data_IF_462595720441
#
_entry.id   IF_462595720441
#
_cell.length_a   1.000
_cell.length_b   1.000
_cell.length_c   1.000
_cell.angle_alpha   90.00
_cell.angle_beta   90.00
_cell.angle_gamma   90.00
#
_symmetry.space_group_name_H-M   'P 1'
#
loop_
_entity.id
_entity.type
_entity.pdbx_description
1 polymer ?
#
# COMPACT_ATOMS: atom_id res chain seq x y z
N UNK A 1 -53.77 8.01 -1.54
CA UNK A 1 -52.52 8.12 -0.49
C UNK A 1 -51.43 7.29 -1.59
N UNK A 2 -50.50 8.06 -2.32
CA UNK A 2 -49.52 7.38 -2.98
C UNK A 2 -48.81 6.66 -2.47
N UNK A 3 -49.21 5.37 -2.60
CA UNK A 3 -47.76 3.82 -2.53
C UNK A 3 -46.86 3.58 -2.83
N UNK A 4 -46.93 4.24 -4.34
CA UNK A 4 -45.63 4.34 -5.53
C UNK A 4 -44.57 5.28 -4.83
N UNK A 5 -44.67 6.59 -4.40
CA UNK A 5 -43.40 7.13 -4.10
C UNK A 5 -43.05 6.68 -2.62
N UNK A 6 -43.47 5.96 -1.71
CA UNK A 6 -43.10 4.94 -0.58
C UNK A 6 -42.11 4.03 -1.07
N UNK A 7 -42.56 3.11 -2.34
CA UNK A 7 -41.76 1.69 -2.48
C UNK A 7 -40.45 2.62 -3.36
N UNK A 8 -40.69 3.69 -4.01
CA UNK A 8 -39.63 4.61 -4.60
C UNK A 8 -38.55 4.70 -3.77
N UNK A 9 -38.22 5.41 -2.41
CA UNK A 9 -37.71 5.85 -1.62
C UNK A 9 -37.18 4.99 -0.71
N UNK A 10 -37.79 3.61 -0.11
CA UNK A 10 -37.27 2.66 -0.18
C UNK A 10 -36.14 1.53 -0.95
N UNK A 11 -36.62 1.62 -2.26
CA UNK A 11 -36.06 1.03 -3.21
C UNK A 11 -34.42 2.06 -3.10
N UNK A 12 -34.74 2.96 -2.75
CA UNK A 12 -33.46 4.08 -3.00
C UNK A 12 -32.51 3.88 -1.76
N UNK A 13 -33.05 3.56 -0.12
CA UNK A 13 -32.16 3.48 0.58
C UNK A 13 -31.77 1.92 0.94
N UNK A 14 -31.97 0.93 0.10
CA UNK A 14 -31.25 -0.24 -0.07
C UNK A 14 -30.56 -0.41 -1.04
N UNK A 15 -30.82 0.56 -2.44
CA UNK A 15 -29.63 0.29 -3.21
C UNK A 15 -28.32 1.46 -3.04
N UNK A 16 -28.22 2.25 -2.00
CA UNK A 16 -27.25 3.08 -2.05
C UNK A 16 -25.77 2.20 -0.60
N UNK A 17 -26.51 0.99 -0.65
CA UNK A 17 -25.16 0.67 0.35
C UNK A 17 -24.57 -0.59 -0.91
N UNK A 18 -24.77 -0.41 -2.22
CA UNK A 18 -23.77 -1.44 -3.06
C UNK A 18 -23.09 -0.49 -3.86
N UNK A 19 -21.93 0.67 -3.15
CA UNK A 19 -20.53 0.80 -3.98
C UNK A 19 -19.99 -0.40 -4.36
N UNK A 20 -19.43 -0.61 -5.99
CA UNK A 20 -19.00 -1.55 -6.36
C UNK A 20 -17.45 -2.35 -5.37
N UNK A 21 -17.59 -3.40 -5.55
CA UNK A 21 -17.08 -4.15 -4.53
C UNK A 21 -16.09 -5.00 -6.00
N UNK A 22 -14.63 -4.13 -6.45
CA UNK A 22 -13.88 -4.39 -6.34
C UNK A 22 -12.88 -5.23 -5.93
N UNK A 23 -13.51 -6.93 -6.33
CA UNK A 23 -12.44 -7.73 -6.18
C UNK A 23 -11.92 -7.83 -4.51
N UNK A 24 -12.39 -8.07 -3.16
CA UNK A 24 -11.62 -9.21 -2.51
C UNK A 24 -11.84 -10.33 -2.25
N UNK A 25 -11.21 -10.88 -3.41
CA UNK A 25 -10.28 -11.95 -2.97
C UNK A 25 -9.70 -12.19 -1.47
N UNK A 26 -10.77 -12.70 -0.84
CA UNK A 26 -10.22 -13.13 0.74
C UNK A 26 -10.43 -14.61 0.58
N UNK A 27 -8.94 -15.33 -0.35
CA UNK A 27 -9.03 -16.45 0.17
C UNK A 27 -8.60 -16.95 1.69
N UNK A 28 -9.35 -17.52 2.45
CA UNK A 28 -9.13 -18.18 3.80
C UNK A 28 -8.26 -19.14 3.84
N UNK A 29 -7.29 -18.20 4.28
CA UNK A 29 -5.63 -19.18 4.44
C UNK A 29 -6.10 -19.99 6.09
N UNK A 30 -6.28 -21.33 5.77
CA UNK A 30 -5.75 -22.40 6.60
C UNK A 30 -4.81 -22.02 7.61
N UNK A 31 -4.80 -21.89 9.30
CA UNK A 31 -3.99 -21.92 9.89
C UNK A 31 -3.71 -23.54 9.87
N UNK A 32 -2.35 -23.57 8.79
CA UNK A 32 -1.41 -24.49 9.33
C UNK A 32 -0.10 -24.32 8.11
N UNK A 33 0.97 -23.20 8.81
CA UNK A 33 2.68 -23.52 8.00
C UNK A 33 3.47 -22.12 9.04
N UNK A 34 4.29 -23.14 9.77
CA UNK A 34 5.63 -23.17 10.36
C UNK A 34 6.20 -21.97 9.57
N UNK A 35 6.99 -21.40 9.78
CA UNK A 35 8.10 -20.53 9.64
C UNK A 35 9.05 -21.03 8.38
N UNK A 36 8.68 -19.97 6.99
CA UNK A 36 9.40 -20.01 5.90
C UNK A 36 9.68 -18.63 5.64
N UNK A 37 11.22 -18.44 6.34
CA UNK A 37 12.13 -17.32 5.66
C UNK A 37 12.53 -17.99 4.11
N UNK A 38 11.63 -17.45 3.21
CA UNK A 38 11.54 -17.40 1.86
C UNK A 38 11.41 -16.22 1.66
N UNK A 39 12.26 -15.87 0.25
CA UNK A 39 11.60 -14.52 -0.35
C UNK A 39 10.33 -14.54 -0.82
N UNK A 40 9.47 -13.97 -0.07
CA UNK A 40 8.18 -13.63 -0.02
C UNK A 40 8.24 -12.21 -0.95
N UNK A 41 7.62 -12.55 -2.24
CA UNK A 41 7.24 -11.64 -3.35
C UNK A 41 7.30 -10.32 -2.74
N UNK A 42 8.09 -9.59 -2.76
CA UNK A 42 8.27 -8.31 -2.54
C UNK A 42 6.29 -7.63 -3.44
N UNK A 43 5.19 -7.14 -2.81
CA UNK A 43 4.28 -6.45 -3.15
C UNK A 43 5.27 -5.03 -4.32
N UNK A 44 4.60 -5.80 -5.53
CA UNK A 44 5.04 -4.80 -6.64
C UNK A 44 4.24 -3.63 -6.00
N UNK A 45 4.67 -2.45 -5.95
CA UNK A 45 4.19 -0.88 -5.54
C UNK A 45 3.48 -0.28 -6.93
N UNK A 46 2.45 -0.64 -7.18
CA UNK A 46 1.77 -0.29 -8.35
C UNK A 46 0.55 1.32 -7.75
N UNK A 47 1.21 2.32 -8.25
CA UNK A 47 0.91 3.67 -7.71
C UNK A 47 0.06 3.84 -8.48
N UNK A 48 -1.04 4.30 -8.77
CA UNK A 48 -2.01 4.24 -9.14
C UNK A 48 -3.11 5.19 -8.60
N UNK A 49 -3.24 6.50 -9.68
CA UNK A 49 -4.18 7.97 -9.21
C UNK A 49 -3.39 9.04 -9.32
N UNK A 50 -4.34 10.19 -8.66
CA UNK A 50 -3.77 11.66 -8.98
C UNK A 50 -2.25 11.65 -7.56
N UNK A 51 -1.35 12.32 -7.82
CA UNK A 51 -0.06 12.64 -7.16
C UNK A 51 -0.45 13.93 -6.41
N UNK A 52 -0.53 13.63 -5.13
CA UNK A 52 -0.20 15.22 -4.11
C UNK A 52 0.87 15.92 -4.50
N UNK A 53 1.80 16.76 -4.22
CA UNK A 53 3.09 16.78 -3.89
C UNK A 53 3.27 17.07 -2.72
N UNK A 54 2.63 17.64 -1.88
CA UNK A 54 2.83 17.24 -0.46
C UNK A 54 2.90 16.15 0.22
N UNK A 55 2.03 14.86 0.12
CA UNK A 55 2.33 13.92 0.44
C UNK A 55 3.46 13.19 -0.17
N UNK A 56 3.59 13.21 -1.56
CA UNK A 56 4.90 12.26 -1.99
C UNK A 56 6.21 13.35 -1.44
N UNK A 57 6.23 14.18 -0.92
CA UNK A 57 7.87 14.73 -0.33
C UNK A 57 7.58 14.54 1.45
N UNK A 58 6.21 14.37 1.81
CA UNK A 58 6.46 13.56 3.37
C UNK A 58 6.43 12.24 2.96
N UNK A 59 6.07 11.29 2.17
CA UNK A 59 6.65 9.74 2.01
C UNK A 59 8.22 10.10 1.85
N UNK A 60 8.86 10.73 0.95
CA UNK A 60 10.03 11.00 0.11
C UNK A 60 10.82 11.21 2.16
N UNK A 61 10.58 11.97 2.63
CA UNK A 61 10.88 12.60 3.94
C UNK A 61 10.82 11.47 4.88
N UNK A 62 10.05 10.93 4.87
CA UNK A 62 10.00 9.50 5.73
C UNK A 62 11.06 8.41 5.47
N UNK A 63 10.90 8.24 3.91
CA UNK A 63 11.49 7.06 4.27
C UNK A 63 13.61 7.41 3.96
N UNK A 64 13.92 8.71 3.58
CA UNK A 64 15.25 9.44 3.85
C UNK A 64 15.60 9.40 5.41
N UNK A 65 14.40 9.44 5.99
CA UNK A 65 14.87 9.45 7.65
C UNK A 65 14.95 8.19 7.79
N UNK A 66 14.52 7.11 7.11
CA UNK A 66 14.00 5.96 7.62
C UNK A 66 15.90 5.39 7.46
N UNK A 67 16.41 5.86 5.96
CA UNK A 67 17.57 5.16 5.36
C UNK A 67 18.61 5.92 6.10
N UNK A 68 18.42 7.06 6.98
CA UNK A 68 19.76 7.61 7.38
C UNK A 68 19.89 6.68 9.03
N UNK A 69 18.64 6.61 9.93
CA UNK A 69 18.96 5.98 10.71
C UNK A 69 19.64 4.34 10.72
N UNK A 70 20.01 3.98 9.67
CA UNK A 70 20.63 3.00 9.33
C UNK A 70 21.96 3.11 9.21
N UNK A 71 22.26 4.21 8.99
CA UNK A 71 23.83 4.92 8.84
C UNK A 71 24.69 4.28 7.98
N UNK A 72 25.93 4.16 8.09
CA UNK A 72 26.88 3.36 6.94
C UNK A 72 26.70 1.99 6.94
N UNK A 73 25.77 1.39 7.72
CA UNK A 73 24.98 -0.26 7.50
C UNK A 73 24.51 -0.38 6.34
N UNK A 74 23.86 0.60 5.77
CA UNK A 74 22.97 0.55 4.57
C UNK A 74 24.17 -0.09 3.30
N UNK A 75 25.29 0.52 3.32
CA UNK A 75 26.06 -0.30 2.47
C UNK A 75 26.05 -1.99 2.23
N UNK A 76 25.94 -2.39 3.41
CA UNK A 76 25.94 -4.33 3.43
C UNK A 76 24.26 -4.43 2.76
N UNK A 77 24.93 -5.41 1.82
CA UNK A 77 23.60 -6.09 0.65
C UNK A 77 22.48 -6.29 1.64
N UNK A 78 22.99 -7.16 2.63
CA UNK A 78 21.35 -7.77 3.38
C UNK A 78 20.82 -6.64 4.11
N UNK A 79 21.70 -5.29 4.82
CA UNK A 79 20.43 -4.43 4.98
C UNK A 79 20.01 -3.66 4.36
N UNK A 80 20.78 -3.29 3.19
CA UNK A 80 19.71 -3.02 1.67
C UNK A 80 18.84 -3.42 1.69
N UNK A 81 19.02 -4.55 1.37
CA UNK A 81 17.72 -5.98 0.96
C UNK A 81 16.44 -5.58 1.81
N UNK A 82 16.67 -5.90 3.30
CA UNK A 82 15.92 -5.93 4.24
C UNK A 82 15.33 -4.17 4.12
N UNK A 83 15.89 -3.34 4.12
CA UNK A 83 15.65 -1.77 4.04
C UNK A 83 14.61 -1.43 2.90
N UNK A 84 14.42 -1.99 1.66
CA UNK A 84 14.30 -2.12 0.73
C UNK A 84 12.48 -2.81 0.93
N UNK A 85 13.09 -3.81 1.26
CA UNK A 85 11.47 -4.80 1.63
C UNK A 85 10.44 -3.94 2.68
N UNK A 86 11.24 -3.43 3.65
CA UNK A 86 10.59 -3.00 4.67
C UNK A 86 9.82 -1.25 4.13
N UNK A 87 10.89 -0.65 3.79
CA UNK A 87 9.73 0.63 2.46
C UNK A 87 8.95 0.18 1.26
N UNK A 88 9.29 -1.03 1.09
CA UNK A 88 8.15 -1.52 -0.14
C UNK A 88 6.50 -2.05 0.69
N UNK A 89 6.85 -2.97 1.81
CA UNK A 89 5.53 -3.52 2.53
C UNK A 89 5.26 -1.97 2.87
N UNK A 90 5.68 -1.25 3.75
CA UNK A 90 5.38 -0.11 4.46
C UNK A 90 4.37 1.21 2.95
N UNK A 91 5.17 1.62 1.96
CA UNK A 91 4.46 1.90 0.51
C UNK A 91 3.33 1.44 0.18
N UNK A 92 3.22 0.09 -0.11
CA UNK A 92 1.92 -0.65 -0.14
C UNK A 92 0.61 -0.66 0.49
N UNK A 93 1.14 -0.06 1.84
CA UNK A 93 -0.53 -0.09 2.75
C UNK A 93 -0.69 1.68 2.90
N UNK A 94 0.01 2.32 1.79
CA UNK A 94 0.03 4.14 1.64
C UNK A 94 -0.92 4.78 0.61
N UNK A 95 -1.34 5.68 0.99
CA UNK A 95 -1.69 6.61 -0.31
C UNK A 95 -1.14 6.29 -1.45
N UNK A 96 -1.52 6.38 -2.52
CA UNK A 96 -0.46 6.47 -4.01
C UNK A 96 0.12 8.15 -3.49
N UNK A 97 0.00 8.72 -3.69
CA UNK A 97 1.00 10.28 -3.14
C UNK A 97 2.53 9.74 -2.42
N UNK A 98 1.72 9.60 -1.38
CA UNK A 98 3.09 8.81 0.00
C UNK A 98 4.05 7.76 -0.63
N UNK A 99 3.30 6.65 -1.28
CA UNK A 99 3.83 5.54 -1.93
C UNK A 99 5.08 6.17 -3.05
N UNK A 100 3.89 6.96 -3.74
CA UNK A 100 5.25 7.44 -4.85
C UNK A 100 6.13 7.94 -4.34
N UNK A 101 6.66 9.53 -3.17
CA UNK A 101 7.25 9.34 -2.23
C UNK A 101 8.64 8.62 -1.64
N UNK A 102 8.03 7.35 -1.46
CA UNK A 102 8.79 6.28 -0.72
C UNK A 102 9.77 5.52 -1.93
N UNK A 103 8.80 5.51 -2.52
CA UNK A 103 9.42 4.19 -4.48
C UNK A 103 10.68 5.25 -4.80
N UNK A 104 10.77 6.66 -4.46
CA UNK A 104 12.11 7.06 -5.10
C UNK A 104 12.78 6.91 -4.18
N UNK A 105 12.99 6.48 -3.26
CA UNK A 105 14.52 5.85 -2.33
C UNK A 105 14.54 4.88 -2.14
N UNK A 106 13.38 3.85 -2.49
CA UNK A 106 13.75 2.62 -3.10
C UNK A 106 14.45 2.28 -4.06
N UNK A 107 14.25 3.07 -5.03
CA UNK A 107 15.08 3.10 -6.67
C UNK A 107 16.12 3.55 -6.36
N UNK A 108 16.42 4.18 -5.79
CA UNK A 108 17.76 4.78 -5.08
C UNK A 108 18.64 3.89 -4.67
N UNK A 109 17.74 2.87 -3.55
CA UNK A 109 18.50 1.77 -2.89
C UNK A 109 18.66 0.66 -3.70
N UNK A 110 17.84 1.07 -5.01
CA UNK A 110 18.06 -0.65 -5.94
C UNK A 110 19.25 -0.39 -6.91
N UNK A 111 19.58 1.15 -6.98
CA UNK A 111 20.52 1.68 -7.94
C UNK A 111 20.09 2.10 -9.22
N UNK A 112 18.70 2.58 -8.92
CA UNK A 112 18.12 3.04 -10.52
C UNK A 112 18.19 2.31 -11.82
#
# INVERSE_FOLDING_TARGET
MNSIAQQALASALGKALSAPAGKTQQTRATAKDKGAFGPVPLPQLNITGPINRVMELEGKRYALEFVRALGSSIRRAPIREKAVADLTRYAAQQPASVASGVKIVIDVLKGA
#
